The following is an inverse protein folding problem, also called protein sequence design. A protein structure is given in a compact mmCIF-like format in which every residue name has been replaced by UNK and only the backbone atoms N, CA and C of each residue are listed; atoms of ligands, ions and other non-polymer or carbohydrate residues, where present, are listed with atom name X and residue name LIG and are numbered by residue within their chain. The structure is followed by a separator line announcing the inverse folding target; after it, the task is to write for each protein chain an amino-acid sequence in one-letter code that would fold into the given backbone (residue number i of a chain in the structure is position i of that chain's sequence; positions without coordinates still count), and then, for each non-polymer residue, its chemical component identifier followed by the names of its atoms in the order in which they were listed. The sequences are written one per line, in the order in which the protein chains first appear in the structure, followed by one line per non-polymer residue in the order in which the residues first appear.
data_IF_380893494610
#
_entry.id   IF_380893494610
#
_cell.length_a   1.000
_cell.length_b   1.000
_cell.length_c   1.000
_cell.angle_alpha   90.00
_cell.angle_beta   90.00
_cell.angle_gamma   90.00
#
_symmetry.space_group_name_H-M   'P 1'
#
loop_
_entity.id
_entity.type
_entity.pdbx_description
1 polymer ?
#
# COMPACT_ATOMS: atom_id res chain seq x y z
N UNK A 1 -68.14 7.16 49.70
CA UNK A 1 -68.22 5.90 48.15
C UNK A 1 -67.10 6.76 47.44
N UNK A 2 -66.99 7.79 46.84
CA UNK A 2 -66.80 8.20 45.80
C UNK A 2 -65.33 7.84 45.60
N UNK A 3 -64.41 8.16 46.95
CA UNK A 3 -62.90 7.64 46.67
C UNK A 3 -62.81 5.97 46.67
N UNK A 4 -63.59 5.44 46.81
CA UNK A 4 -63.03 3.79 46.85
C UNK A 4 -63.83 3.05 45.22
N UNK A 5 -64.66 4.07 44.87
CA UNK A 5 -64.55 3.88 43.20
C UNK A 5 -63.40 4.69 41.97
N UNK A 6 -63.02 5.74 42.67
CA UNK A 6 -61.70 6.26 42.06
C UNK A 6 -60.56 5.08 42.13
N UNK A 7 -60.57 4.54 43.63
CA UNK A 7 -58.87 3.64 43.45
C UNK A 7 -59.16 2.40 42.80
N UNK A 8 -60.89 1.89 42.57
CA UNK A 8 -61.24 0.82 41.70
C UNK A 8 -60.73 1.35 40.33
N UNK A 9 -61.44 2.31 39.68
CA UNK A 9 -60.75 2.68 38.43
C UNK A 9 -59.70 3.12 37.75
N UNK A 10 -58.64 3.17 38.90
CA UNK A 10 -57.13 3.67 39.15
C UNK A 10 -56.09 1.90 39.01
N UNK A 11 -57.02 1.20 39.69
CA UNK A 11 -56.01 -0.48 39.80
C UNK A 11 -56.50 -0.93 38.42
N UNK A 12 -57.82 -0.57 37.96
CA UNK A 12 -57.64 -1.60 36.53
C UNK A 12 -56.90 -0.84 34.85
N UNK A 13 -56.26 0.04 35.50
CA UNK A 13 -55.46 0.89 34.12
C UNK A 13 -54.33 0.39 34.03
N UNK A 14 -53.77 -0.52 35.13
CA UNK A 14 -52.14 -1.33 35.00
C UNK A 14 -52.36 -2.46 34.26
N UNK A 15 -53.41 -3.10 33.44
CA UNK A 15 -53.41 -4.41 33.19
C UNK A 15 -53.32 -4.43 31.38
N UNK A 16 -52.03 -3.27 30.96
CA UNK A 16 -52.57 -3.66 29.38
C UNK A 16 -50.66 -3.16 28.78
N UNK A 17 -49.88 -4.45 30.23
CA UNK A 17 -49.03 -4.72 29.21
C UNK A 17 -49.08 -5.88 28.13
N UNK A 18 -48.59 -5.24 27.27
CA UNK A 18 -48.47 -5.92 25.75
C UNK A 18 -46.98 -7.50 26.04
N UNK A 19 -47.81 -8.43 26.33
CA UNK A 19 -46.68 -9.19 26.26
C UNK A 19 -45.57 -9.49 24.75
N UNK A 20 -45.11 -9.08 25.06
CA UNK A 20 -44.12 -8.79 23.54
C UNK A 20 -43.16 -10.04 23.43
N UNK A 21 -43.89 -11.21 24.04
CA UNK A 21 -43.54 -12.47 23.40
C UNK A 21 -43.48 -12.54 21.69
N UNK A 22 -42.88 -11.99 21.19
CA UNK A 22 -43.16 -12.18 19.59
C UNK A 22 -42.70 -13.86 19.84
N UNK A 23 -43.41 -14.64 19.04
CA UNK A 23 -43.25 -16.05 19.21
C UNK A 23 -42.33 -16.01 17.77
N UNK A 24 -41.35 -16.89 17.45
CA UNK A 24 -40.12 -16.92 16.47
C UNK A 24 -41.08 -17.45 15.34
N UNK A 25 -41.34 -16.73 14.18
CA UNK A 25 -41.48 -16.83 12.80
C UNK A 25 -41.26 -18.34 12.10
N UNK A 26 -42.46 -18.81 11.73
CA UNK A 26 -42.28 -20.42 11.07
C UNK A 26 -41.48 -20.62 10.51
N UNK A 27 -41.10 -19.43 9.43
CA UNK A 27 -40.13 -19.70 8.30
C UNK A 27 -38.63 -19.29 9.34
N UNK A 28 -38.49 -18.36 10.28
CA UNK A 28 -37.16 -18.66 11.20
C UNK A 28 -36.82 -20.03 11.77
N UNK A 29 -38.05 -20.83 12.25
CA UNK A 29 -37.88 -22.31 12.79
C UNK A 29 -37.01 -23.13 11.45
N UNK A 30 -37.74 -22.61 10.29
CA UNK A 30 -37.58 -23.67 8.94
C UNK A 30 -36.19 -23.28 8.86
N UNK A 31 -35.56 -21.93 8.98
CA UNK A 31 -33.67 -21.41 8.19
C UNK A 31 -33.21 -22.06 9.10
N UNK A 32 -33.73 -22.01 10.71
CA UNK A 32 -32.69 -23.31 11.66
C UNK A 32 -32.50 -24.48 11.78
N UNK A 33 -33.50 -25.01 11.14
CA UNK A 33 -33.72 -26.42 10.79
C UNK A 33 -32.83 -26.83 9.82
N UNK A 34 -32.49 -25.55 8.40
CA UNK A 34 -31.85 -26.12 7.11
C UNK A 34 -30.53 -25.43 7.62
N UNK A 35 -29.94 -24.58 8.06
CA UNK A 35 -28.52 -24.06 8.83
C UNK A 35 -27.90 -24.86 9.74
N UNK A 36 -28.89 -26.07 10.74
CA UNK A 36 -28.66 -27.32 11.09
C UNK A 36 -28.10 -28.52 10.17
N UNK A 37 -28.79 -28.43 9.33
CA UNK A 37 -28.20 -29.52 8.15
C UNK A 37 -27.18 -28.93 7.23
N UNK A 38 -26.58 -27.91 7.19
CA UNK A 38 -25.89 -27.04 6.51
C UNK A 38 -25.69 -26.41 5.06
N UNK A 39 -27.28 -26.56 5.03
CA UNK A 39 -28.16 -25.99 3.95
C UNK A 39 -28.34 -24.79 3.55
N UNK A 40 -27.00 -23.82 3.64
CA UNK A 40 -27.00 -22.42 3.99
C UNK A 40 -27.90 -21.65 3.15
N UNK A 41 -28.07 -22.32 1.73
CA UNK A 41 -29.01 -21.24 0.55
C UNK A 41 -30.19 -21.75 1.10
N UNK A 42 -30.94 -22.67 1.41
CA UNK A 42 -32.23 -22.41 1.52
C UNK A 42 -32.34 -22.64 2.95
N UNK A 43 -31.53 -22.37 4.22
CA UNK A 43 -31.67 -21.62 5.30
C UNK A 43 -31.82 -19.91 4.69
N UNK A 44 -31.33 -19.06 3.99
CA UNK A 44 -31.28 -17.68 3.88
C UNK A 44 -32.80 -17.47 2.91
N UNK A 45 -32.94 -18.35 2.29
CA UNK A 45 -34.45 -18.16 1.66
C UNK A 45 -35.65 -17.81 2.49
N UNK A 46 -35.53 -18.93 3.57
CA UNK A 46 -36.25 -19.33 4.54
C UNK A 46 -36.21 -17.93 5.73
N UNK A 47 -35.13 -17.52 6.04
CA UNK A 47 -34.78 -16.16 6.81
C UNK A 47 -35.26 -15.25 6.22
N UNK A 48 -35.11 -14.76 5.04
CA UNK A 48 -35.35 -13.63 4.32
C UNK A 48 -36.82 -13.77 4.18
N UNK A 49 -37.65 -14.70 3.89
CA UNK A 49 -39.18 -15.03 4.13
C UNK A 49 -39.87 -14.36 5.50
N UNK A 50 -38.68 -15.01 6.54
CA UNK A 50 -39.15 -14.78 7.96
C UNK A 50 -39.18 -13.20 7.65
N UNK A 51 -37.98 -12.42 7.82
CA UNK A 51 -37.76 -11.02 7.57
C UNK A 51 -38.86 -10.19 6.91
N UNK A 52 -39.79 -11.16 5.69
CA UNK A 52 -40.50 -10.23 4.70
C UNK A 52 -41.98 -10.23 5.88
N UNK A 53 -41.85 -10.77 6.45
CA UNK A 53 -43.03 -10.96 7.95
C UNK A 53 -43.06 -10.31 9.00
N UNK A 54 -41.48 -10.24 9.42
CA UNK A 54 -41.40 -9.45 10.66
C UNK A 54 -40.33 -9.23 10.07
N UNK A 55 -39.71 -7.23 10.15
CA UNK A 55 -38.44 -7.02 9.80
C UNK A 55 -37.75 -6.60 10.79
N UNK A 56 -38.14 -6.91 11.96
CA UNK A 56 -37.68 -6.26 13.19
C UNK A 56 -37.19 -7.34 14.30
N UNK A 57 -36.94 -9.02 13.66
CA UNK A 57 -36.82 -9.80 14.07
C UNK A 57 -34.95 -9.63 14.50
N UNK A 58 -34.56 -9.61 15.37
CA UNK A 58 -33.38 -9.84 15.93
C UNK A 58 -32.58 -11.56 15.55
N UNK A 59 -33.59 -12.12 15.95
CA UNK A 59 -33.41 -13.45 15.61
C UNK A 59 -32.86 -14.11 14.12
N UNK A 60 -34.18 -13.92 13.04
CA UNK A 60 -34.14 -13.62 12.10
C UNK A 60 -33.23 -13.18 11.30
N UNK A 61 -32.66 -11.83 11.85
CA UNK A 61 -31.13 -11.17 10.93
C UNK A 61 -30.53 -11.31 11.15
N UNK A 62 -30.50 -11.93 12.46
CA UNK A 62 -28.86 -12.54 13.09
C UNK A 62 -28.47 -13.86 12.53
N UNK A 63 -29.45 -14.92 12.34
CA UNK A 63 -29.59 -15.96 11.33
C UNK A 63 -29.19 -16.13 10.12
N UNK A 64 -30.12 -15.30 9.62
CA UNK A 64 -29.23 -14.51 8.38
C UNK A 64 -27.99 -14.05 7.85
N UNK A 65 -27.45 -13.37 8.84
CA UNK A 65 -26.05 -13.01 8.97
C UNK A 65 -25.18 -14.34 9.02
N UNK A 66 -25.77 -15.16 9.85
CA UNK A 66 -24.74 -16.73 10.23
C UNK A 66 -24.76 -17.61 8.70
N UNK A 67 -26.19 -17.55 8.09
CA UNK A 67 -25.99 -18.10 6.84
C UNK A 67 -25.18 -17.63 5.60
N UNK A 68 -25.34 -16.49 5.52
CA UNK A 68 -24.40 -15.53 4.27
C UNK A 68 -22.76 -15.63 4.78
N UNK A 69 -22.75 -15.71 6.20
CA UNK A 69 -20.93 -16.06 6.55
C UNK A 69 -20.30 -17.48 6.16
N UNK A 70 -21.34 -18.56 6.53
CA UNK A 70 -20.97 -20.02 6.31
C UNK A 70 -21.20 -19.77 4.52
N UNK A 71 -21.70 -18.86 3.57
CA UNK A 71 -21.50 -18.82 2.17
C UNK A 71 -20.41 -17.82 1.82
N UNK A 72 -19.37 -18.11 3.39
CA UNK A 72 -18.51 -16.57 1.93
C UNK A 72 -19.25 -15.04 1.76
N UNK A 73 -20.18 -14.75 1.96
CA UNK A 73 -21.06 -13.88 1.53
C UNK A 73 -20.42 -12.30 2.66
N UNK A 74 -19.37 -11.66 2.94
CA UNK A 74 -18.83 -11.77 4.08
C UNK A 74 -19.33 -10.20 4.01
N UNK A 75 -19.43 -9.74 3.25
CA UNK A 75 -20.44 -7.89 3.30
C UNK A 75 -21.73 -8.06 3.26
N UNK A 76 -22.39 -8.98 3.12
CA UNK A 76 -23.55 -9.55 3.29
C UNK A 76 -23.66 -10.05 4.61
N UNK A 77 -23.47 -10.33 5.29
CA UNK A 77 -23.13 -10.91 6.51
C UNK A 77 -23.15 -9.93 7.57
N UNK A 78 -21.93 -9.16 7.26
CA UNK A 78 -21.29 -7.75 8.31
C UNK A 78 -22.73 -7.19 8.20
N UNK A 79 -23.11 -6.38 7.21
CA UNK A 79 -24.44 -5.97 7.44
C UNK A 79 -25.53 -5.79 8.19
N UNK A 80 -25.92 -7.95 8.18
CA UNK A 80 -26.83 -8.31 9.16
C UNK A 80 -26.66 -8.61 10.40
N UNK A 81 -25.39 -8.37 10.57
CA UNK A 81 -24.86 -8.28 12.30
C UNK A 81 -24.56 -7.15 12.50
N UNK A 82 -24.63 -6.17 11.95
CA UNK A 82 -24.77 -4.65 12.14
C UNK A 82 -26.15 -4.34 12.54
N UNK A 83 -26.96 -4.42 11.40
CA UNK A 83 -28.63 -4.32 11.70
C UNK A 83 -29.16 -5.47 13.01
N UNK A 84 -28.53 -6.36 13.20
CA UNK A 84 -28.76 -7.22 14.97
C UNK A 84 -28.82 -6.98 16.01
N UNK A 85 -27.35 -5.88 15.73
CA UNK A 85 -26.83 -5.28 16.86
C UNK A 85 -27.94 -4.33 17.27
N UNK A 86 -28.64 -3.48 16.17
CA UNK A 86 -29.39 -2.13 16.40
C UNK A 86 -30.80 -3.00 16.97
N UNK A 87 -31.12 -3.82 16.48
CA UNK A 87 -32.71 -3.95 16.88
C UNK A 87 -33.19 -4.95 18.49
N UNK A 88 -31.84 -4.81 19.12
CA UNK A 88 -32.22 -5.52 20.62
C UNK A 88 -31.35 -3.96 21.48
N UNK A 89 -31.67 -4.20 22.68
CA UNK A 89 -31.05 -3.77 23.66
C UNK A 89 -30.54 -4.27 25.12
N UNK A 90 -30.65 -6.03 24.34
CA UNK A 90 -29.69 -7.37 25.48
C UNK A 90 -28.34 -6.92 24.96
N UNK A 91 -27.26 -7.26 26.14
CA UNK A 91 -25.92 -6.56 25.94
C UNK A 91 -25.39 -8.10 25.45
N UNK A 92 -26.02 -9.16 25.70
CA UNK A 92 -25.32 -10.53 24.99
C UNK A 92 -25.49 -11.22 23.74
N UNK A 93 -26.82 -10.48 23.20
CA UNK A 93 -27.27 -10.32 21.81
C UNK A 93 -26.12 -9.04 21.11
N UNK A 94 -26.57 -8.12 21.66
CA UNK A 94 -24.89 -6.74 20.88
C UNK A 94 -23.61 -7.87 21.08
N UNK A 95 -23.02 -7.96 22.26
CA UNK A 95 -22.13 -8.40 22.21
C UNK A 95 -22.10 -9.74 20.53
N UNK A 96 -22.97 -10.52 20.79
CA UNK A 96 -22.58 -11.98 19.47
C UNK A 96 -22.94 -11.13 18.25
N UNK A 97 -23.37 -10.15 17.99
CA UNK A 97 -23.64 -9.40 16.91
C UNK A 97 -22.30 -8.82 16.54
N UNK A 98 -21.60 -7.86 17.60
CA UNK A 98 -20.43 -7.65 17.51
C UNK A 98 -19.32 -8.48 17.14
N UNK A 99 -19.14 -9.20 17.80
CA UNK A 99 -18.70 -10.59 17.26
C UNK A 99 -18.56 -10.71 16.32
N UNK A 100 -19.77 -11.39 15.71
CA UNK A 100 -19.32 -11.72 14.44
C UNK A 100 -19.52 -11.08 13.09
N UNK A 101 -19.56 -9.64 13.05
CA UNK A 101 -19.28 -8.87 12.70
C UNK A 101 -17.52 -8.28 12.86
N UNK A 102 -17.30 -8.47 13.71
CA UNK A 102 -15.67 -8.44 13.86
C UNK A 102 -15.37 -9.77 12.71
N UNK A 103 -15.92 -10.78 12.97
CA UNK A 103 -15.36 -12.34 12.14
C UNK A 103 -15.20 -11.60 10.76
N UNK A 104 -16.52 -10.96 10.28
CA UNK A 104 -16.97 -11.37 8.67
C UNK A 104 -15.93 -9.74 8.31
N UNK A 105 -15.37 -9.07 8.67
CA UNK A 105 -14.61 -7.80 8.55
C UNK A 105 -12.68 -8.94 8.70
N UNK A 106 -12.63 -9.99 9.71
CA UNK A 106 -11.28 -10.43 9.93
C UNK A 106 -11.53 -11.06 8.53
N UNK A 107 -12.64 -11.96 8.00
CA UNK A 107 -12.38 -12.65 6.54
C UNK A 107 -12.13 -11.89 5.45
N UNK A 108 -13.01 -10.66 5.57
CA UNK A 108 -12.29 -9.80 4.09
C UNK A 108 -10.91 -8.59 4.01
N UNK A 109 -10.10 -9.04 5.57
CA UNK A 109 -8.99 -8.16 5.53
C UNK A 109 -9.32 -6.97 5.89
N UNK A 110 -10.35 -6.81 6.70
CA UNK A 110 -10.46 -5.35 7.22
C UNK A 110 -10.11 -5.05 8.49
N UNK A 111 -8.85 -5.47 8.81
CA UNK A 111 -8.14 -5.72 10.35
C UNK A 111 -8.56 -4.58 11.22
N UNK A 112 -8.52 -2.95 10.93
CA UNK A 112 -8.68 -2.22 11.67
C UNK A 112 -10.08 -2.31 11.72
N UNK A 113 -11.18 -1.92 11.31
CA UNK A 113 -12.71 -2.40 11.45
C UNK A 113 -12.67 -3.51 12.29
N UNK A 114 -12.29 -5.02 12.10
CA UNK A 114 -12.36 -5.93 12.90
C UNK A 114 -12.31 -5.70 14.22
N UNK A 115 -11.14 -4.86 14.87
CA UNK A 115 -10.53 -4.85 15.93
C UNK A 115 -11.48 -3.57 16.46
N UNK A 116 -12.15 -2.46 15.94
CA UNK A 116 -13.50 -2.30 16.43
C UNK A 116 -14.37 -2.70 16.71
N UNK A 117 -14.91 -4.14 15.75
CA UNK A 117 -15.69 -4.81 16.32
C UNK A 117 -16.03 -5.41 17.57
N UNK A 118 -14.91 -5.85 17.45
CA UNK A 118 -14.36 -6.74 18.62
C UNK A 118 -14.60 -5.92 20.05
N UNK A 119 -13.69 -4.83 20.02
CA UNK A 119 -13.98 -4.05 21.03
C UNK A 119 -15.22 -3.75 21.38
N UNK A 120 -16.43 -3.58 20.76
CA UNK A 120 -17.84 -3.62 20.39
C UNK A 120 -18.57 -4.54 21.46
N UNK A 121 -18.08 -5.82 21.11
CA UNK A 121 -18.39 -6.58 21.45
C UNK A 121 -17.74 -6.98 23.03
N UNK A 122 -16.88 -7.15 23.36
CA UNK A 122 -16.29 -6.75 24.99
C UNK A 122 -17.09 -5.63 25.81
N UNK A 123 -17.40 -4.55 25.34
CA UNK A 123 -17.77 -3.73 25.89
C UNK A 123 -19.02 -4.26 26.28
N UNK A 124 -19.93 -4.93 25.78
CA UNK A 124 -21.10 -5.31 26.03
C UNK A 124 -20.94 -6.74 26.85
N UNK A 125 -20.16 -7.77 26.56
CA UNK A 125 -19.65 -8.69 27.24
C UNK A 125 -17.80 -8.88 27.44
N UNK A 126 -17.69 -8.06 28.75
CA UNK A 126 -16.31 -8.60 29.36
C UNK A 126 -15.48 -9.60 29.48
N UNK A 127 -16.48 -10.87 29.45
CA UNK A 127 -15.63 -11.75 29.90
C UNK A 127 -15.60 -12.99 28.99
N UNK A 128 -15.81 -12.18 27.86
CA UNK A 128 -16.27 -13.60 26.13
C UNK A 128 -14.13 -13.41 25.98
N UNK A 129 -13.64 -15.09 26.52
CA UNK A 129 -12.27 -15.35 26.05
C UNK A 129 -12.09 -15.73 24.16
N UNK A 130 -13.30 -15.77 23.35
CA UNK A 130 -13.49 -15.78 22.18
C UNK A 130 -13.55 -14.88 21.72
N UNK A 131 -13.86 -13.81 21.94
CA UNK A 131 -13.47 -12.22 21.46
C UNK A 131 -12.34 -11.70 21.36
N UNK A 132 -11.94 -11.60 22.98
CA UNK A 132 -10.49 -11.32 23.57
C UNK A 132 -9.53 -12.02 22.66
N UNK A 133 -9.27 -13.13 22.18
CA UNK A 133 -8.34 -13.84 20.89
C UNK A 133 -8.81 -13.40 20.11
N UNK A 134 -9.69 -13.25 19.18
CA UNK A 134 -9.69 -13.05 17.94
C UNK A 134 -9.28 -11.56 18.16
N UNK A 135 -9.62 -10.41 19.08
CA UNK A 135 -8.99 -9.09 18.95
C UNK A 135 -8.00 -9.43 18.86
N UNK A 136 -6.63 -10.04 19.18
CA UNK A 136 -5.53 -10.13 19.53
C UNK A 136 -5.00 -10.40 18.23
N UNK A 137 -5.91 -11.57 17.38
CA UNK A 137 -5.22 -12.12 16.10
C UNK A 137 -6.11 -10.72 15.10
N UNK A 138 -6.55 -10.14 15.26
CA UNK A 138 -6.86 -9.07 14.14
C UNK A 138 -5.80 -8.02 14.27
N UNK A 139 -5.62 -7.57 15.63
CA UNK A 139 -4.56 -6.80 15.94
C UNK A 139 -3.12 -7.50 15.42
N UNK A 140 -2.58 -8.46 15.45
CA UNK A 140 -1.59 -9.07 15.19
C UNK A 140 -1.63 -9.05 13.44
N UNK A 141 -2.64 -9.42 12.94
CA UNK A 141 -2.62 -9.50 11.12
C UNK A 141 -2.80 -7.95 10.59
N UNK A 142 -3.41 -6.87 11.58
CA UNK A 142 -2.79 -5.63 11.49
C UNK A 142 -1.85 -4.99 11.39
N UNK A 143 -1.07 -5.45 12.13
CA UNK A 143 0.26 -4.95 12.58
C UNK A 143 1.47 -5.81 11.18
N UNK A 144 0.93 -7.26 10.93
CA UNK A 144 1.98 -8.08 9.72
C UNK A 144 1.53 -7.09 8.62
N UNK A 145 0.20 -6.83 8.23
CA UNK A 145 -0.29 -6.01 7.00
C UNK A 145 0.62 -4.21 6.85
N UNK A 146 0.88 -3.55 8.23
CA UNK A 146 1.33 -2.27 8.30
C UNK A 146 3.01 -2.74 7.76
N UNK A 147 3.42 -4.03 8.22
CA UNK A 147 4.58 -4.40 8.23
C UNK A 147 5.16 -4.61 6.67
N UNK A 148 4.29 -5.44 6.29
CA UNK A 148 4.55 -5.57 4.76
C UNK A 148 4.28 -4.72 3.72
N UNK A 149 3.74 -3.33 4.25
CA UNK A 149 3.44 -1.87 3.50
C UNK A 149 4.60 -1.62 3.48
N UNK A 150 5.37 -1.26 4.98
CA UNK A 150 6.51 -0.58 5.26
C UNK A 150 7.61 -1.47 4.23
N UNK A 151 8.05 -2.72 4.34
CA UNK A 151 9.03 -3.04 3.86
C UNK A 151 8.81 -2.85 2.10
N UNK A 152 7.65 -2.98 1.10
CA UNK A 152 7.32 -2.39 -0.05
C UNK A 152 8.05 -0.98 -0.56
N UNK A 153 7.43 -0.36 0.87
CA UNK A 153 7.78 1.41 0.54
C UNK A 153 9.04 1.49 0.81
N UNK A 154 9.78 0.44 1.63
CA UNK A 154 11.74 0.78 1.50
C UNK A 154 12.18 -0.40 0.71
N UNK A 155 11.89 -0.85 -0.40
CA UNK A 155 12.15 -1.81 -1.34
C UNK A 155 12.19 -0.82 -2.67
N UNK A 156 11.08 0.02 -2.71
CA UNK A 156 10.94 1.10 -4.16
C UNK A 156 11.43 2.04 -3.73
N UNK A 157 11.83 2.68 -2.48
CA UNK A 157 12.86 3.87 -2.15
C UNK A 157 14.13 3.74 -2.70
N UNK A 158 14.66 2.04 -2.07
CA UNK A 158 16.00 2.01 -2.58
C UNK A 158 16.29 1.76 -3.88
N UNK A 159 15.64 1.10 -4.93
CA UNK A 159 15.13 0.78 -6.18
C UNK A 159 15.30 2.66 -6.76
N UNK A 160 14.15 3.72 -6.28
CA UNK A 160 14.75 4.72 -6.82
C UNK A 160 16.72 5.15 -6.48
N UNK A 161 16.71 5.07 -5.25
CA UNK A 161 17.82 5.74 -5.25
C UNK A 161 19.52 5.05 -6.00
N UNK A 162 19.16 3.99 -6.22
CA UNK A 162 19.97 3.19 -7.19
C UNK A 162 19.53 3.08 -8.61
N UNK A 163 18.53 3.64 -9.37
CA UNK A 163 18.16 4.27 -10.67
C UNK A 163 19.12 5.77 -10.48
N UNK A 164 18.74 6.69 -9.61
CA UNK A 164 19.41 7.96 -9.53
C UNK A 164 20.37 8.12 -9.55
N UNK A 165 21.54 6.90 -8.94
CA UNK A 165 22.94 6.73 -8.79
C UNK A 165 23.60 6.35 -9.93
N UNK A 166 23.01 5.17 -10.53
CA UNK A 166 23.01 5.00 -12.00
C UNK A 166 22.94 6.11 -13.15
N UNK A 167 21.93 6.75 -13.21
CA UNK A 167 22.09 7.86 -13.85
C UNK A 167 23.07 8.56 -13.52
N UNK A 168 23.56 9.08 -12.53
CA UNK A 168 24.45 9.89 -12.19
C UNK A 168 25.89 9.48 -12.59
N UNK A 169 26.09 8.68 -12.46
CA UNK A 169 27.52 7.66 -13.17
C UNK A 169 27.85 7.58 -14.61
N UNK A 170 26.56 7.72 -15.01
CA UNK A 170 26.52 7.92 -16.63
C UNK A 170 26.44 9.01 -17.59
N UNK A 171 26.06 10.41 -16.40
CA UNK A 171 26.52 11.62 -16.62
C UNK A 171 27.59 11.87 -16.40
N UNK A 172 27.94 11.28 -15.55
CA UNK A 172 29.71 11.78 -14.97
C UNK A 172 30.92 11.02 -16.06
N UNK A 173 30.30 9.92 -16.30
CA UNK A 173 31.19 8.62 -17.39
C UNK A 173 31.18 9.77 -18.75
N UNK A 174 30.03 10.08 -18.92
CA UNK A 174 29.98 11.03 -20.62
C UNK A 174 30.71 12.31 -20.19
N UNK A 175 30.81 12.91 -19.35
CA UNK A 175 31.46 14.31 -18.99
C UNK A 175 33.13 14.09 -19.00
N UNK A 176 33.25 12.62 -18.55
CA UNK A 176 34.85 12.48 -18.78
C UNK A 176 35.10 11.97 -20.14
N UNK A 177 34.43 11.38 -20.83
CA UNK A 177 34.94 10.95 -22.40
C UNK A 177 34.88 12.06 -23.17
N UNK A 178 34.17 13.17 -22.74
CA UNK A 178 34.23 14.86 -24.01
C UNK A 178 35.70 15.58 -23.31
N UNK A 179 35.84 15.26 -21.82
CA UNK A 179 36.87 15.71 -21.38
C UNK A 179 38.00 15.17 -21.97
N UNK A 180 38.25 13.83 -22.10
CA UNK A 180 39.33 13.11 -22.87
C UNK A 180 39.44 13.48 -24.10
N UNK A 181 38.52 13.69 -25.11
CA UNK A 181 38.15 13.81 -26.29
C UNK A 181 39.06 15.59 -26.66
N UNK A 182 38.54 16.33 -25.64
CA UNK A 182 39.35 18.09 -25.93
C UNK A 182 40.72 17.38 -25.59
N UNK A 183 41.26 16.72 -24.27
CA UNK A 183 42.54 16.66 -24.11
C UNK A 183 43.39 16.20 -25.43
N UNK A 184 42.57 14.94 -25.99
CA UNK A 184 43.38 14.42 -26.79
C UNK A 184 43.79 15.18 -28.21
N UNK A 185 42.41 16.11 -28.59
CA UNK A 185 42.41 17.13 -29.47
C UNK A 185 43.28 18.42 -29.20
N UNK A 186 43.89 18.46 -28.31
CA UNK A 186 44.52 20.08 -27.76
C UNK A 186 45.98 19.21 -27.91
N UNK A 187 46.18 18.18 -27.58
CA UNK A 187 47.45 17.25 -27.44
C UNK A 187 47.77 17.08 -28.88
N UNK A 188 47.20 16.89 -30.09
CA UNK A 188 47.10 16.72 -31.44
C UNK A 188 47.34 17.95 -31.71
N UNK A 189 46.63 19.36 -31.26
CA UNK A 189 47.49 20.38 -32.13
C UNK A 189 48.39 20.85 -31.63
N UNK A 190 48.72 20.97 -29.93
CA UNK A 190 50.77 21.00 -29.84
C UNK A 190 51.28 19.91 -30.78
N UNK A 191 51.11 18.75 -30.78
CA UNK A 191 52.30 18.33 -31.71
C UNK A 191 52.24 18.78 -33.20
N UNK A 192 50.94 19.17 -33.97
CA UNK A 192 51.46 19.87 -35.10
C UNK A 192 52.27 21.40 -35.09
N UNK A 193 51.75 21.90 -34.02
CA UNK A 193 52.61 23.30 -34.11
C UNK A 193 54.19 23.09 -33.16
N UNK A 194 54.55 22.08 -33.02
CA UNK A 194 55.90 21.43 -32.31
C UNK A 194 56.61 21.18 -33.67
N UNK A 195 55.65 20.02 -34.61
CA UNK A 195 56.80 19.84 -35.78
C UNK A 195 56.43 20.80 -36.85
N UNK A 196 56.19 22.02 -36.87
CA UNK A 196 55.91 23.35 -37.85
C UNK A 196 57.03 23.91 -37.26
N UNK A 197 57.54 24.33 -36.21
CA UNK A 197 58.69 25.29 -35.38
C UNK A 197 59.89 24.44 -35.90
N UNK A 198 59.73 23.15 -35.46
CA UNK A 198 61.01 21.98 -36.02
C UNK A 198 61.39 21.89 -37.58
N UNK A 199 60.61 22.00 -38.36
CA UNK A 199 60.75 22.15 -39.97
C UNK A 199 61.19 24.01 -40.23
N UNK A 200 60.52 24.97 -39.09
CA UNK A 200 61.58 26.10 -39.29
C UNK A 200 62.27 26.22 -39.00
N UNK A 201 62.72 25.63 -37.97
CA UNK A 201 64.34 25.90 -37.30
C UNK A 201 65.30 24.98 -38.43
N UNK A 202 64.80 23.81 -38.91
CA UNK A 202 65.66 23.00 -39.58
C UNK A 202 65.68 23.95 -41.19
N UNK A 203 65.30 24.84 -41.61
CA UNK A 203 64.79 25.83 -42.94
C UNK A 203 66.07 26.57 -42.43
N UNK A 204 66.02 27.15 -41.29
CA UNK A 204 66.87 28.39 -40.86
C UNK A 204 68.14 28.02 -40.96
N UNK A 205 68.56 26.42 -40.01
CA UNK A 205 69.64 26.01 -40.63
C UNK A 205 70.74 25.67 -41.72
N UNK A 206 69.60 25.09 -42.54
CA UNK A 206 70.15 25.09 -44.17
C UNK A 206 70.35 26.26 -44.86
N UNK A 207 69.57 27.34 -44.25
CA UNK A 207 69.60 28.66 -45.01
C UNK A 207 71.01 28.98 -44.52
N UNK A 208 71.56 29.19 -43.04
CA UNK A 208 72.73 29.47 -42.63
C UNK A 208 73.88 28.61 -42.87
N UNK A 209 73.85 27.43 -42.91
CA UNK A 209 74.87 26.35 -43.49
C UNK A 209 75.48 27.03 -44.68
N UNK A 210 74.15 27.17 -45.67
CA UNK A 210 74.81 28.11 -46.88
C UNK A 210 75.61 29.35 -47.01
N UNK A 211 75.00 29.95 -46.48
CA UNK A 211 75.16 31.51 -46.57
C UNK A 211 76.49 31.22 -46.09
N UNK A 212 77.00 30.57 -45.03
CA UNK A 212 78.57 30.25 -44.20
C UNK A 212 79.68 29.78 -45.46
N UNK A 213 78.91 28.45 -46.17
CA UNK A 213 79.62 27.97 -47.39
C UNK A 213 79.71 29.22 -48.59
N UNK A 214 78.74 29.75 -48.81
CA UNK A 214 79.24 30.88 -49.80
C UNK A 214 80.29 32.07 -49.34
N UNK A 215 79.75 32.55 -47.51
CA UNK A 215 80.76 33.21 -47.40
C UNK A 215 82.27 32.61 -47.50
N UNK A 216 82.84 31.49 -47.07
CA UNK A 216 83.81 30.54 -47.54
C UNK A 216 84.76 30.80 -48.99
N UNK A 217 83.73 30.86 -49.73
CA UNK A 217 83.75 30.71 -51.15
C UNK A 217 84.11 32.00 -51.49
N UNK A 218 83.33 32.65 -51.35
CA UNK A 218 84.15 34.37 -51.63
C UNK A 218 85.44 34.55 -50.80
N UNK A 219 85.66 34.09 -49.69
CA UNK A 219 87.10 34.25 -49.32
C UNK A 219 88.40 34.03 -49.43
N UNK A 220 87.87 32.20 -50.10
CA UNK A 220 88.85 31.34 -51.28
C UNK A 220 89.17 31.93 -52.17
N UNK A 221 88.12 32.57 -53.09
CA UNK A 221 88.38 33.90 -54.56
C UNK A 221 89.23 34.90 -53.92
N UNK A 222 89.27 35.73 -53.38
CA UNK A 222 90.59 36.57 -52.86
C UNK A 222 91.88 36.39 -52.65
N UNK A 223 92.28 34.91 -52.97
CA UNK A 223 93.46 34.40 -52.45
C UNK A 223 93.90 33.82 -54.54
N UNK A 224 94.07 34.56 -55.32
CA UNK A 224 94.03 33.97 -56.64
C UNK A 224 94.04 34.95 -57.50
N UNK A 225 95.61 35.06 -58.16
CA UNK A 225 96.10 35.86 -59.37
C UNK A 225 96.52 37.44 -59.38
N UNK A 226 97.28 38.17 -58.64
CA UNK A 226 98.26 38.80 -59.15
C UNK A 226 99.43 38.18 -59.90
N UNK A 227 99.39 38.60 -61.16
CA UNK A 227 100.77 38.53 -61.74
C UNK A 227 100.56 39.68 -63.34
N UNK A 228 101.28 40.99 -63.12
CA UNK A 228 101.65 41.61 -64.12
C UNK A 228 102.83 40.94 -65.10
N UNK A 229 102.60 40.86 -66.45
CA UNK A 229 103.14 41.44 -67.59
C UNK A 229 102.29 41.81 -68.63
#
# INVERSE_FOLDING_TARGET
MFMKRIIIFLTLLTMLFPAFAQKESRDVKKGNKFYKQEKYVESEVEYRRGLEKNHKSFSGTFNLGNSLYRQKKYAEALDKYQTAATLTDDKSRKAASYHNAGNALLETGDFAKSIEAYKMALRNNPKDDETRYNLAYAQQMLQQQEQQQQNKDQQQDKQEKQDKQDQQQQQQNKQNQEQKQQQQQQSQMSKEDAERILEALQQDEKDTQRKVKEAQIKKGSRYGVDKDW
#
